data_IF_513115906526
#
_entry.id   IF_513115906526
#
_cell.length_a   1.000
_cell.length_b   1.000
_cell.length_c   1.000
_cell.angle_alpha   90.00
_cell.angle_beta   90.00
_cell.angle_gamma   90.00
#
_symmetry.space_group_name_H-M   'P 1'
#
loop_
_entity.id
_entity.type
_entity.pdbx_description
1 polymer ?
#
# COMPACT_ATOMS: atom_id res chain seq x y z
N UNK A 1 0.35 0.33 -13.34
CA UNK A 1 -0.09 0.91 -13.94
C UNK A 1 -1.11 1.80 -15.24
N UNK A 2 -0.08 0.33 -15.71
CA UNK A 2 -1.21 0.88 -16.77
C UNK A 2 -2.83 1.24 -17.30
N UNK A 3 -3.43 0.27 -16.32
CA UNK A 3 -5.05 0.54 -16.26
C UNK A 3 -5.43 1.54 -15.75
N UNK A 4 -4.24 2.41 -14.92
CA UNK A 4 -5.10 3.80 -14.53
C UNK A 4 -4.38 4.59 -15.19
N UNK A 5 -3.78 4.60 -16.25
CA UNK A 5 -3.10 5.36 -17.21
C UNK A 5 -4.22 5.37 -17.89
N UNK A 6 -4.81 4.52 -18.58
CA UNK A 6 -5.77 3.67 -19.62
C UNK A 6 -7.61 4.33 -18.86
N UNK A 7 -7.35 4.36 -17.95
CA UNK A 7 -8.90 4.68 -16.73
C UNK A 7 -8.78 5.84 -17.17
N UNK A 8 -7.45 6.93 -16.69
CA UNK A 8 -7.78 8.36 -16.72
C UNK A 8 -7.81 9.01 -18.15
N UNK A 9 -7.06 8.33 -19.23
CA UNK A 9 -7.37 8.39 -20.58
C UNK A 9 -9.09 8.72 -21.02
N UNK A 10 -9.66 8.22 -19.98
CA UNK A 10 -11.31 7.62 -20.27
C UNK A 10 -12.37 8.51 -19.36
N UNK A 11 -11.78 9.34 -18.49
CA UNK A 11 -12.40 10.47 -18.21
C UNK A 11 -12.56 10.04 -16.30
N UNK A 12 -11.87 8.96 -15.92
CA UNK A 12 -11.51 8.58 -14.14
C UNK A 12 -10.68 9.49 -13.89
N UNK A 13 -10.93 9.44 -12.51
CA UNK A 13 -9.56 9.40 -11.68
C UNK A 13 -9.03 8.41 -11.51
N UNK A 14 -7.69 8.36 -11.11
CA UNK A 14 -6.52 7.16 -11.00
C UNK A 14 -6.06 7.28 -9.95
N UNK A 15 -6.18 6.71 -8.76
CA UNK A 15 -5.47 6.88 -7.49
C UNK A 15 -4.97 5.40 -7.03
N UNK A 16 -3.16 5.76 -6.80
CA UNK A 16 -2.48 4.30 -6.36
C UNK A 16 -2.22 5.12 -4.73
N UNK A 17 -2.83 4.18 -3.91
CA UNK A 17 -2.09 3.80 -2.58
C UNK A 17 -0.97 3.29 -1.98
N UNK A 18 -0.01 3.87 -1.68
CA UNK A 18 0.89 2.68 -0.73
C UNK A 18 -0.17 2.51 0.66
N UNK A 19 -0.07 1.50 1.20
CA UNK A 19 -0.66 0.95 2.22
C UNK A 19 0.14 1.17 3.81
N UNK A 20 -0.54 1.79 4.38
CA UNK A 20 0.34 1.88 6.25
C UNK A 20 1.42 1.58 6.43
N UNK A 21 2.36 2.21 6.63
CA UNK A 21 3.95 1.69 7.06
C UNK A 21 4.49 1.38 5.81
N UNK A 22 4.10 1.31 4.69
CA UNK A 22 4.63 0.79 3.49
C UNK A 22 5.39 2.01 2.36
N UNK A 23 6.48 1.85 1.77
CA UNK A 23 6.99 3.21 0.86
C UNK A 23 7.03 4.65 1.87
N UNK A 24 6.17 5.32 0.76
CA UNK A 24 5.94 7.11 1.29
C UNK A 24 5.01 6.94 2.45
N UNK A 25 3.85 5.70 2.95
CA UNK A 25 2.90 5.98 3.82
C UNK A 25 3.43 6.21 5.28
N UNK A 26 3.07 6.75 6.27
CA UNK A 26 3.46 6.64 7.49
C UNK A 26 3.00 5.45 8.36
N UNK A 27 3.33 5.06 9.53
CA UNK A 27 2.89 4.59 10.61
C UNK A 27 3.44 3.36 10.55
N UNK A 28 2.96 1.83 11.20
CA UNK A 28 3.96 0.65 11.08
C UNK A 28 2.42 -0.13 10.39
N UNK A 29 3.73 -1.20 9.61
CA UNK A 29 2.66 -2.16 8.55
C UNK A 29 2.54 -3.33 9.26
N UNK A 30 1.27 -3.65 9.01
CA UNK A 30 1.32 -5.36 9.88
C UNK A 30 -0.04 -5.91 8.39
N UNK A 31 0.37 -7.21 8.23
CA UNK A 31 -0.40 -7.84 6.49
C UNK A 31 -1.83 -7.36 6.81
N UNK A 32 -3.01 -6.80 6.55
CA UNK A 32 -4.14 -7.48 6.35
C UNK A 32 -5.13 -7.09 7.56
N UNK A 33 -4.24 -6.36 8.67
CA UNK A 33 -5.00 -5.60 9.98
C UNK A 33 -5.91 -4.35 9.49
N UNK A 34 -5.15 -3.29 8.75
CA UNK A 34 -5.39 -2.18 8.52
C UNK A 34 -6.05 -1.81 7.52
N UNK A 35 -5.82 -2.71 6.48
CA UNK A 35 -6.33 -2.70 4.93
C UNK A 35 -8.46 -2.20 4.98
N UNK A 36 -9.47 -2.98 6.08
CA UNK A 36 -10.46 -2.40 6.04
C UNK A 36 -10.46 -1.16 6.30
N UNK A 37 -10.13 -0.75 7.67
CA UNK A 37 -9.97 0.41 7.87
C UNK A 37 -9.70 1.69 6.90
N UNK A 38 -8.42 1.74 6.42
CA UNK A 38 -7.93 2.66 5.81
C UNK A 38 -8.36 2.49 4.36
N UNK A 39 -9.07 1.22 3.80
CA UNK A 39 -9.56 1.09 2.70
C UNK A 39 -10.83 2.16 2.73
N UNK A 40 -11.97 2.17 4.18
CA UNK A 40 -12.87 3.07 4.20
C UNK A 40 -12.32 4.45 4.11
N UNK A 41 -11.17 5.04 4.70
CA UNK A 41 -11.05 6.36 4.84
C UNK A 41 -10.64 6.71 3.58
N UNK A 42 -9.87 6.41 3.05
CA UNK A 42 -9.39 6.08 1.29
C UNK A 42 -10.78 6.11 0.28
N UNK A 43 -11.50 5.05 0.78
CA UNK A 43 -12.88 5.62 -0.43
C UNK A 43 -13.75 6.36 0.01
N UNK A 44 -14.18 7.26 0.96
CA UNK A 44 -15.07 8.38 1.34
C UNK A 44 -13.79 9.52 1.37
N UNK A 45 -12.57 9.63 1.39
CA UNK A 45 -11.86 10.93 0.71
C UNK A 45 -11.59 10.78 -0.62
N UNK A 46 -11.43 10.09 -1.22
CA UNK A 46 -11.61 10.04 -2.92
C UNK A 46 -13.15 10.34 -3.20
N UNK A 47 -13.92 9.81 -2.65
CA UNK A 47 -15.54 10.23 -3.07
C UNK A 47 -15.75 11.50 -3.30
N UNK A 48 -15.12 12.60 -1.95
CA UNK A 48 -15.09 13.85 -1.50
C UNK A 48 -14.21 14.83 -2.19
N UNK A 49 -13.67 14.00 -3.04
CA UNK A 49 -12.79 15.52 -3.82
C UNK A 49 -13.65 15.96 -4.60
N UNK A 50 -13.37 17.12 -5.35
CA UNK A 50 -13.74 18.18 -5.98
C UNK A 50 -14.12 17.55 -6.98
N UNK A 51 -13.63 17.16 -8.05
CA UNK A 51 -13.48 16.57 -9.37
C UNK A 51 -13.97 15.55 -9.86
N UNK A 52 -14.57 14.25 -7.81
CA UNK A 52 -15.11 13.42 -7.66
C UNK A 52 -16.70 13.34 -8.24
N UNK A 53 -17.40 12.55 -8.62
CA UNK A 53 -18.87 12.27 -8.96
C UNK A 53 -19.30 11.51 -7.76
N UNK A 54 -18.53 11.32 -6.78
CA UNK A 54 -18.87 10.68 -5.45
C UNK A 54 -19.35 9.03 -5.36
N UNK A 55 -18.71 8.27 -6.53
CA UNK A 55 -18.57 6.80 -7.16
C UNK A 55 -17.37 6.42 -7.05
N UNK A 56 -16.80 5.36 -6.24
CA UNK A 56 -15.63 4.82 -5.75
C UNK A 56 -15.21 3.53 -6.65
N UNK A 57 -14.55 2.99 -7.95
CA UNK A 57 -13.84 2.04 -7.87
C UNK A 57 -13.00 1.47 -7.68
N UNK A 58 -12.77 0.35 -7.11
CA UNK A 58 -11.86 -0.70 -7.02
C UNK A 58 -10.88 -1.57 -7.71
N UNK A 59 -10.13 -1.97 -7.93
CA UNK A 59 -9.27 -2.84 -8.71
C UNK A 59 -7.82 -3.40 -8.94
N UNK A 60 -7.58 -4.21 -9.07
CA UNK A 60 -6.06 -4.94 -9.05
C UNK A 60 -6.38 -6.38 -8.69
N UNK A 61 -5.12 -6.86 -8.51
CA UNK A 61 -4.96 -8.44 -7.72
C UNK A 61 -3.77 -8.79 -6.94
N UNK A 62 -4.23 -9.91 -6.59
CA UNK A 62 -3.39 -10.39 -5.29
C UNK A 62 -4.12 -9.57 -4.11
N UNK A 63 -2.30 -8.96 -3.40
CA UNK A 63 -2.79 -8.45 -2.17
C UNK A 63 -3.36 -6.76 -2.65
N UNK A 64 -3.69 -6.48 -3.63
CA UNK A 64 -4.07 -5.00 -3.83
C UNK A 64 -5.63 -5.16 -4.18
N UNK A 65 -5.89 -7.35 -4.63
CA UNK A 65 -7.16 -7.70 -4.81
C UNK A 65 -7.85 -7.75 -3.02
N UNK A 66 -6.86 -8.21 -2.49
CA UNK A 66 -7.38 -8.68 -0.64
C UNK A 66 -7.64 -7.15 -0.55
N UNK A 67 -7.06 -5.81 -0.44
CA UNK A 67 -7.40 -5.01 0.33
C UNK A 67 -8.59 -4.48 -0.38
N UNK A 68 -9.11 -4.91 -1.70
CA UNK A 68 -10.51 -4.61 -2.02
C UNK A 68 -11.46 -5.31 -1.23
N UNK A 69 -11.26 -6.47 -0.98
CA UNK A 69 -12.37 -7.60 -0.38
C UNK A 69 -12.36 -6.56 1.48
N UNK A 70 -11.21 -6.78 1.89
CA UNK A 70 -11.05 -5.90 2.97
C UNK A 70 -11.88 -4.47 3.82
N UNK A 71 -11.46 -3.50 2.28
CA UNK A 71 -12.39 -2.53 2.52
C UNK A 71 -13.59 -2.66 2.09
N UNK A 72 -14.03 -3.32 1.32
CA UNK A 72 -15.61 -3.83 0.80
C UNK A 72 -16.59 -4.18 2.49
N UNK A 73 -15.59 -5.16 3.28
CA UNK A 73 -16.00 -5.50 4.68
C UNK A 73 -16.51 -4.56 5.47
N UNK A 74 -15.57 -2.99 5.28
CA UNK A 74 -16.14 -1.90 6.20
C UNK A 74 -17.51 -1.21 5.57
N UNK A 75 -17.81 -1.70 4.20
CA UNK A 75 -18.81 -1.20 3.99
C UNK A 75 -19.01 0.53 3.92
N UNK A 76 -18.14 1.01 3.18
CA UNK A 76 -17.44 2.35 2.70
C UNK A 76 -19.24 2.70 2.00
N UNK A 77 -19.91 3.63 2.42
CA UNK A 77 -21.06 4.00 1.53
C UNK A 77 -21.06 4.48 0.15
N UNK A 78 -20.02 5.53 -0.20
CA UNK A 78 -19.60 5.94 -1.68
C UNK A 78 -18.19 4.47 -2.54
N UNK A 79 -18.59 3.28 -1.85
CA UNK A 79 -17.80 2.53 -2.64
C UNK A 79 -18.91 2.00 -3.98
N UNK A 80 -18.50 1.90 -4.75
CA UNK A 80 -19.47 1.82 -5.62
C UNK A 80 -19.63 0.12 -6.20
N UNK A 81 -18.32 -0.03 -6.98
CA UNK A 81 -17.85 -1.61 -6.86
C UNK A 81 -16.70 -1.76 -6.80
N UNK A 82 -16.03 -3.35 -6.70
CA UNK A 82 -14.76 -3.58 -6.71
C UNK A 82 -14.84 -4.65 -7.88
N UNK A 83 -13.35 -5.02 -8.52
CA UNK A 83 -13.11 -5.87 -9.54
C UNK A 83 -11.68 -6.53 -8.69
N UNK A 84 -11.72 -7.67 -8.12
CA UNK A 84 -10.57 -7.96 -7.21
C UNK A 84 -10.16 -9.49 -7.82
N UNK A 85 -9.06 -9.80 -8.44
CA UNK A 85 -8.48 -10.52 -9.42
C UNK A 85 -7.13 -10.78 -8.52
N UNK A 86 -7.22 -12.81 -9.10
CA UNK A 86 -6.53 -13.84 -8.25
C UNK A 86 -6.08 -13.40 -6.62
N UNK A 87 -6.59 -13.34 -5.83
CA UNK A 87 -7.44 -12.75 -4.64
C UNK A 87 -8.21 -13.84 -3.75
N UNK A 88 -7.77 -14.57 -2.41
CA UNK A 88 -8.62 -15.04 -1.95
C UNK A 88 -9.08 -14.20 -0.85
N UNK A 89 -11.03 -14.90 -0.55
CA UNK A 89 -11.69 -14.69 0.30
C UNK A 89 -11.75 -15.47 1.94
N UNK A 90 -10.48 -15.79 2.04
CA UNK A 90 -9.84 -16.46 3.18
C UNK A 90 -8.35 -16.22 3.12
N UNK A 91 -8.08 -15.33 4.31
CA UNK A 91 -6.58 -15.62 4.16
C UNK A 91 -5.54 -16.74 5.05
N UNK A 92 -6.14 -17.21 5.55
CA UNK A 92 -5.88 -18.28 6.77
C UNK A 92 -5.83 -19.77 5.79
N UNK A 93 -7.44 -19.89 5.29
CA UNK A 93 -7.40 -21.70 4.38
C UNK A 93 -7.49 -20.98 2.93
N UNK A 94 -6.51 -21.30 1.80
CA UNK A 94 -6.86 -21.21 0.92
C UNK A 94 -5.77 -19.94 0.03
N UNK A 95 -5.10 -19.65 1.47
CA UNK A 95 -3.97 -18.78 1.01
C UNK A 95 -2.70 -18.82 1.61
N UNK A 96 -2.91 -19.05 2.84
CA UNK A 96 -1.11 -19.48 3.77
C UNK A 96 -1.09 -20.86 4.05
N UNK A 97 -2.29 -21.58 4.00
CA UNK A 97 -2.56 -22.95 4.04
C UNK A 97 -3.52 -23.00 3.40
N UNK A 98 -3.28 -24.41 2.84
CA UNK A 98 -4.27 -25.45 1.83
C UNK A 98 -4.23 -26.91 2.59
N UNK A 99 -5.46 -27.03 3.01
CA UNK A 99 -5.83 -28.25 3.85
C UNK A 99 -5.04 -28.57 5.24
N UNK A 100 -4.82 -27.69 6.28
CA UNK A 100 -4.10 -27.63 6.98
C UNK A 100 -2.57 -27.62 6.74
N UNK A 101 -2.11 -27.65 5.89
CA UNK A 101 -0.66 -27.97 5.33
C UNK A 101 -0.59 -26.27 5.19
N UNK A 102 1.30 -26.18 5.44
CA UNK A 102 1.13 -24.62 5.71
C UNK A 102 2.09 -24.29 3.84
N UNK A 103 1.86 -23.81 3.43
CA UNK A 103 2.43 -23.00 1.95
C UNK A 103 3.87 -22.04 2.26
N UNK A 104 4.69 -22.87 2.37
CA UNK A 104 5.95 -22.81 3.05
C UNK A 104 6.62 -21.52 1.78
N UNK A 105 6.97 -22.23 0.81
CA UNK A 105 7.89 -21.54 -0.06
C UNK A 105 6.94 -20.35 -0.21
N UNK A 106 5.65 -19.76 -0.51
CA UNK A 106 4.70 -18.84 -0.45
C UNK A 106 4.68 -18.00 0.34
N UNK A 107 4.84 -18.07 2.06
CA UNK A 107 5.18 -17.76 3.08
C UNK A 107 6.40 -17.07 3.31
N UNK A 108 7.35 -17.85 3.00
CA UNK A 108 8.43 -17.91 2.74
C UNK A 108 9.33 -16.39 1.85
N UNK A 109 8.69 -16.54 0.50
CA UNK A 109 9.38 -16.11 -0.40
C UNK A 109 8.15 -14.46 -0.79
N UNK A 110 7.32 -14.79 -0.11
CA UNK A 110 6.67 -13.23 0.29
C UNK A 110 6.74 -12.51 1.79
N UNK A 111 7.12 -12.92 2.30
CA UNK A 111 7.47 -12.29 3.49
C UNK A 111 8.83 -11.88 3.26
N UNK A 112 10.01 -12.42 2.40
CA UNK A 112 11.21 -12.22 2.47
C UNK A 112 11.25 -10.97 1.39
N UNK A 113 10.36 -11.03 0.33
CA UNK A 113 10.25 -9.48 -0.27
C UNK A 113 9.42 -8.09 0.49
N UNK A 114 8.56 -8.80 1.09
CA UNK A 114 7.89 -7.65 1.97
C UNK A 114 9.27 -6.92 2.84
N UNK A 115 10.04 -7.76 3.77
CA UNK A 115 10.98 -7.00 4.58
C UNK A 115 12.03 -6.23 3.77
N UNK A 116 12.31 -6.06 3.18
CA UNK A 116 13.06 -5.34 2.36
C UNK A 116 12.70 -3.93 2.19
N UNK A 117 12.10 -3.59 2.19
CA UNK A 117 11.06 -2.21 2.52
C UNK A 117 10.91 -1.85 3.65
N UNK A 118 10.85 -2.88 4.66
CA UNK A 118 10.77 -2.78 6.33
C UNK A 118 12.38 -2.20 6.83
N UNK A 119 13.32 -3.40 6.42
CA UNK A 119 14.67 -3.07 6.43
C UNK A 119 14.96 -1.66 6.05
N UNK A 120 14.63 -1.54 4.76
CA UNK A 120 15.13 -0.12 4.54
C UNK A 120 14.72 1.06 5.07
N UNK A 121 13.56 1.40 5.68
CA UNK A 121 12.52 2.20 6.48
C UNK A 121 13.18 2.35 7.73
N UNK A 122 13.63 1.14 8.10
CA UNK A 122 14.73 0.55 9.31
C UNK A 122 16.20 1.37 9.59
N UNK A 123 16.83 1.09 8.18
CA UNK A 123 17.99 1.75 8.18
C UNK A 123 17.59 3.03 7.96
N UNK A 124 16.94 3.81 7.01
CA UNK A 124 16.95 5.33 6.53
C UNK A 124 16.69 5.76 8.02
N UNK A 125 15.38 5.51 8.66
CA UNK A 125 15.49 6.48 10.31
C UNK A 125 16.48 6.54 11.33
N UNK A 126 17.26 4.86 10.91
CA UNK A 126 18.33 5.45 12.09
C UNK A 126 19.68 5.56 11.64
N UNK A 127 20.32 6.03 10.15
CA UNK A 127 21.11 6.63 9.15
C UNK A 127 20.60 8.15 9.52
N UNK A 128 21.16 8.85 10.46
CA UNK A 128 21.67 9.98 10.02
C UNK A 128 22.87 10.36 9.30
N UNK A 129 22.88 10.21 8.23
CA UNK A 129 24.54 10.50 7.42
C UNK A 129 24.47 11.50 7.76
N UNK A 130 24.39 12.82 8.32
CA UNK A 130 25.30 13.85 8.38
C UNK A 130 25.61 14.26 9.85
N UNK A 131 25.21 12.80 10.75
CA UNK A 131 25.12 13.03 12.33
C UNK A 131 26.44 13.51 13.23
N UNK A 132 28.04 13.29 12.01
CA UNK A 132 29.54 13.80 12.11
C UNK A 132 29.53 15.32 11.75
N UNK A 133 28.90 15.61 10.66
CA UNK A 133 28.64 16.42 9.81
C UNK A 133 28.36 17.78 10.69
N UNK A 134 29.53 18.42 11.10
CA UNK A 134 29.38 19.25 12.49
C UNK A 134 29.18 21.09 11.41
N UNK A 135 29.25 20.97 10.13
CA UNK A 135 29.66 22.38 9.43
C UNK A 135 29.55 21.89 8.28
N UNK A 136 28.57 22.94 7.32
CA UNK A 136 28.97 22.98 6.10
C UNK A 136 28.19 24.46 5.46
N UNK A 137 28.29 25.07 4.64
CA UNK A 137 29.09 24.56 3.61
C UNK A 137 30.59 25.09 3.31
N UNK A 138 31.34 23.65 2.75
CA UNK A 138 32.77 24.05 2.29
C UNK A 138 32.90 25.31 1.72
N UNK A 139 31.84 26.22 1.68
CA UNK A 139 32.24 27.60 0.98
C UNK A 139 33.49 28.23 1.82
N UNK A 140 33.17 27.61 2.82
CA UNK A 140 34.37 28.81 3.90
C UNK A 140 35.70 28.15 4.13
N UNK A 141 36.04 27.43 3.50
CA UNK A 141 37.83 26.40 3.37
C UNK A 141 38.39 27.44 2.23
N UNK A 142 39.40 28.55 2.76
CA UNK A 142 40.32 29.41 2.20
C UNK A 142 41.03 27.91 1.44
N UNK A 143 40.94 28.12 0.06
CA UNK A 143 42.13 27.08 -0.65
C UNK A 143 42.51 28.46 -0.93
N UNK A 144 44.29 28.09 -0.86
CA UNK A 144 45.20 28.63 -0.67
C UNK A 144 45.67 29.45 -2.03
#
# INVERSE_FOLDING_TARGET
VEFGVKAAARGYVAIIQDVRGRFSSEGEWYTFKHEGEDGYDTVEWAAALPYSNGKVGMFGGSYVGATQMLAAMAQPPHLAGIFPVVTASNYHDGWTYQGGAFEQWFGESWTSGLAENTLQRRVEKNTNAMSWIKTIPLASYPLL
#
